data_IF_335573771683
#
_entry.id   IF_335573771683
#
_cell.length_a   1.000
_cell.length_b   1.000
_cell.length_c   1.000
_cell.angle_alpha   90.00
_cell.angle_beta   90.00
_cell.angle_gamma   90.00
#
_symmetry.space_group_name_H-M   'P 1'
#
loop_
_entity.id
_entity.type
_entity.pdbx_description
1 polymer ?
#
# COMPACT_ATOMS: atom_id res chain seq x y z
N UNK A 1 68.56 -19.60 14.70
CA UNK A 1 67.64 -18.65 15.54
C UNK A 1 68.08 -17.74 15.11
N UNK A 2 67.23 -16.59 14.41
CA UNK A 2 67.90 -15.23 14.31
C UNK A 2 66.83 -14.35 15.33
N UNK A 3 68.02 -13.73 16.59
CA UNK A 3 67.49 -13.08 17.41
C UNK A 3 66.80 -11.73 17.21
N UNK A 4 65.58 -11.46 16.97
CA UNK A 4 65.23 -9.85 16.91
C UNK A 4 65.90 -9.80 18.14
N UNK A 5 66.67 -8.22 17.97
CA UNK A 5 67.16 -7.25 18.93
C UNK A 5 65.89 -6.60 19.37
N UNK A 6 65.33 -7.09 20.15
CA UNK A 6 64.16 -5.31 21.03
C UNK A 6 64.95 -4.37 21.15
N UNK A 7 64.65 -3.68 19.81
CA UNK A 7 64.96 -1.95 20.07
C UNK A 7 63.95 -1.27 20.06
N UNK A 8 64.01 -0.84 21.58
CA UNK A 8 63.22 0.31 22.43
C UNK A 8 62.43 1.40 21.33
N UNK A 9 61.85 1.29 20.53
CA UNK A 9 61.46 2.44 19.72
C UNK A 9 61.37 3.84 20.21
N UNK A 10 62.11 4.81 19.42
CA UNK A 10 62.69 6.10 20.07
C UNK A 10 61.39 6.83 20.60
N UNK A 11 61.44 7.93 21.46
CA UNK A 11 60.19 9.02 21.75
C UNK A 11 59.64 9.35 20.50
N UNK A 12 60.34 10.14 19.60
CA UNK A 12 60.15 10.38 18.49
C UNK A 12 59.19 9.63 17.56
N UNK A 13 59.24 8.05 17.48
CA UNK A 13 58.40 7.11 16.73
C UNK A 13 57.11 6.81 17.44
N UNK A 14 57.13 7.09 18.28
CA UNK A 14 55.91 6.55 19.82
C UNK A 14 55.30 8.13 19.33
N UNK A 15 55.63 9.19 19.56
CA UNK A 15 54.66 10.62 19.53
C UNK A 15 54.57 10.39 18.23
N UNK A 16 55.29 10.23 16.79
CA UNK A 16 54.52 9.90 15.70
C UNK A 16 53.75 8.82 15.64
N UNK A 17 53.75 7.95 15.85
CA UNK A 17 52.64 7.18 15.37
C UNK A 17 51.57 7.46 16.40
N UNK A 18 51.34 7.95 17.63
CA UNK A 18 50.31 8.66 18.34
C UNK A 18 49.41 9.57 17.89
N UNK A 19 50.32 10.68 16.83
CA UNK A 19 49.74 11.22 16.18
C UNK A 19 49.29 11.43 15.17
N UNK A 20 50.05 10.36 14.25
CA UNK A 20 49.42 9.87 13.32
C UNK A 20 47.65 9.01 13.43
N UNK A 21 47.71 8.38 14.69
CA UNK A 21 46.37 7.49 14.93
C UNK A 21 45.65 8.38 15.58
N UNK A 22 45.39 9.63 16.17
CA UNK A 22 45.11 10.84 16.02
C UNK A 22 44.66 11.60 15.10
N UNK A 23 45.63 11.93 14.08
CA UNK A 23 45.04 12.84 13.07
C UNK A 23 43.72 11.63 12.34
N UNK A 24 43.95 10.22 12.26
CA UNK A 24 43.34 9.44 11.73
C UNK A 24 42.20 8.93 11.94
N UNK A 25 41.84 8.96 13.44
CA UNK A 25 40.87 8.94 14.41
C UNK A 25 39.87 9.79 14.29
N UNK A 26 39.78 11.16 13.85
CA UNK A 26 39.31 12.13 13.96
C UNK A 26 37.35 12.09 13.78
N UNK A 27 36.99 11.37 12.85
CA UNK A 27 35.85 11.53 12.02
C UNK A 27 34.89 10.65 11.95
N UNK A 28 34.93 9.06 12.68
CA UNK A 28 34.29 8.07 12.81
C UNK A 28 34.41 7.55 14.01
N UNK A 29 33.88 8.84 15.48
CA UNK A 29 34.01 8.04 16.89
C UNK A 29 32.44 7.67 16.81
N UNK A 30 31.75 6.42 16.60
CA UNK A 30 31.16 6.01 17.26
C UNK A 30 29.77 7.04 17.79
N UNK A 31 28.38 6.98 16.98
CA UNK A 31 27.76 7.96 17.11
C UNK A 31 27.03 7.30 18.49
N UNK A 32 27.39 7.77 19.60
CA UNK A 32 26.24 7.49 20.80
C UNK A 32 24.90 7.13 20.05
N UNK A 33 24.36 5.62 21.10
CA UNK A 33 23.25 5.57 20.91
C UNK A 33 21.82 6.49 20.57
N UNK A 34 21.22 6.17 20.14
CA UNK A 34 19.72 7.49 20.16
C UNK A 34 20.27 8.95 19.98
N UNK A 35 21.87 8.74 19.59
CA UNK A 35 22.12 10.22 19.06
C UNK A 35 21.56 10.70 17.71
N UNK A 36 21.52 10.09 16.47
CA UNK A 36 20.99 10.38 15.48
C UNK A 36 19.35 10.60 15.89
N UNK A 37 19.02 11.90 15.53
CA UNK A 37 18.19 12.50 15.37
C UNK A 37 17.45 12.62 14.06
N UNK A 38 16.10 13.61 13.56
CA UNK A 38 16.07 14.10 12.23
C UNK A 38 16.67 14.75 11.56
N UNK A 39 17.35 15.65 12.80
CA UNK A 39 18.06 17.07 11.80
C UNK A 39 19.61 16.34 11.05
N UNK A 40 19.91 15.33 11.73
CA UNK A 40 21.17 14.19 11.13
C UNK A 40 20.64 13.40 9.60
N UNK A 41 19.23 13.33 9.11
CA UNK A 41 18.89 12.58 8.19
C UNK A 41 18.73 13.11 7.18
N UNK A 42 19.24 13.35 5.83
CA UNK A 42 18.89 14.02 4.64
C UNK A 42 17.46 13.18 4.20
N UNK A 43 16.33 13.88 3.93
CA UNK A 43 15.04 13.28 3.26
C UNK A 43 15.48 12.42 2.22
N UNK A 44 15.30 10.83 1.73
CA UNK A 44 15.05 9.97 0.92
C UNK A 44 16.64 9.20 1.74
N UNK A 45 17.38 9.12 3.13
CA UNK A 45 18.59 8.75 3.08
C UNK A 45 18.13 7.30 3.32
N UNK A 46 16.90 7.26 4.26
CA UNK A 46 16.88 5.40 4.67
C UNK A 46 15.80 5.65 3.40
N UNK A 47 16.19 3.91 2.99
CA UNK A 47 14.76 3.54 1.93
C UNK A 47 14.65 2.16 3.12
N UNK A 48 13.88 1.12 2.20
CA UNK A 48 12.86 -0.21 2.76
C UNK A 48 14.35 -0.78 3.42
N UNK A 49 15.37 -1.28 2.76
CA UNK A 49 16.36 -2.16 2.75
C UNK A 49 17.57 -1.67 3.97
N UNK A 50 17.26 -0.73 4.29
CA UNK A 50 17.59 -0.18 5.25
C UNK A 50 17.35 -0.39 7.06
N UNK A 51 16.46 -0.84 7.11
CA UNK A 51 15.20 -0.98 7.67
C UNK A 51 15.14 -2.53 7.74
N UNK A 52 15.46 -2.85 9.43
CA UNK A 52 14.89 -4.38 9.50
C UNK A 52 13.88 -4.34 9.09
N UNK A 53 13.39 -5.59 8.92
CA UNK A 53 12.18 -6.03 9.03
C UNK A 53 11.26 -6.06 10.33
N UNK A 54 10.38 -5.93 10.84
CA UNK A 54 9.81 -5.46 11.62
C UNK A 54 10.00 -4.70 13.05
N UNK A 55 11.08 -4.12 12.53
CA UNK A 55 11.89 -2.53 13.27
C UNK A 55 10.47 -1.38 13.21
N UNK A 56 9.91 -1.36 12.53
CA UNK A 56 9.28 -0.17 12.43
C UNK A 56 7.81 -0.70 12.35
N UNK A 57 6.74 -0.60 14.06
CA UNK A 57 5.66 -1.03 14.19
C UNK A 57 4.39 0.08 14.69
N UNK A 58 3.64 0.03 14.82
CA UNK A 58 2.36 1.38 14.85
C UNK A 58 2.55 2.34 15.36
N UNK A 59 3.33 1.73 16.69
CA UNK A 59 3.48 2.90 18.05
C UNK A 59 5.16 3.86 17.40
N UNK A 60 6.02 3.40 16.27
CA UNK A 60 6.54 4.06 15.28
C UNK A 60 6.37 5.49 14.49
N UNK A 61 4.62 5.07 13.43
CA UNK A 61 4.35 5.81 13.01
C UNK A 61 2.98 6.35 13.27
N UNK A 62 2.81 7.65 12.66
CA UNK A 62 1.58 8.38 13.13
C UNK A 62 0.47 7.78 11.92
N UNK A 63 -0.21 7.01 12.02
CA UNK A 63 -0.93 6.51 11.13
C UNK A 63 -1.93 7.38 10.03
N UNK A 64 -2.24 8.73 11.26
CA UNK A 64 -2.78 10.05 10.07
C UNK A 64 -2.07 10.62 9.14
N UNK A 65 -0.62 9.81 8.81
CA UNK A 65 0.23 10.91 7.69
C UNK A 65 0.37 9.82 7.14
N UNK A 66 0.08 8.62 6.87
CA UNK A 66 -0.08 7.36 6.02
C UNK A 66 -1.11 7.88 5.31
N UNK A 67 -0.34 8.01 3.10
CA UNK A 67 -0.99 8.04 2.51
C UNK A 67 -1.28 6.59 1.52
N UNK A 68 -1.94 6.26 1.31
CA UNK A 68 -1.87 4.70 0.55
C UNK A 68 -1.64 5.54 -1.33
N UNK A 69 -1.32 4.93 -1.86
CA UNK A 69 -1.61 4.91 -3.14
C UNK A 69 -2.45 4.16 -3.95
N UNK A 70 -3.30 4.20 -5.06
CA UNK A 70 -4.26 3.18 -5.46
C UNK A 70 -3.65 2.65 -6.91
N UNK A 71 -3.35 1.37 -7.01
CA UNK A 71 -3.10 0.97 -8.62
C UNK A 71 -3.20 1.70 -9.54
N UNK A 72 -2.56 1.75 -10.85
CA UNK A 72 -3.09 1.89 -11.95
C UNK A 72 -4.15 1.74 -12.51
N UNK A 73 -5.28 2.66 -12.97
CA UNK A 73 -6.72 2.13 -13.63
C UNK A 73 -7.85 1.84 -12.29
N UNK A 74 -7.50 2.39 -11.08
CA UNK A 74 -8.56 2.90 -9.71
C UNK A 74 -8.47 4.08 -9.58
N UNK A 75 -9.24 4.49 -8.96
CA UNK A 75 -9.89 5.67 -8.24
C UNK A 75 -10.11 5.60 -6.38
N UNK A 76 -9.25 6.29 -6.06
CA UNK A 76 -9.15 6.58 -4.52
C UNK A 76 -10.50 6.91 -4.35
N UNK A 77 -11.75 6.59 -3.79
CA UNK A 77 -13.14 7.03 -3.13
C UNK A 77 -13.21 6.47 -2.10
N UNK A 78 -13.28 7.06 -0.67
CA UNK A 78 -13.87 6.57 0.26
C UNK A 78 -13.09 5.58 1.04
N UNK A 79 -11.75 5.56 0.68
CA UNK A 79 -10.55 5.17 1.32
C UNK A 79 -10.60 3.59 1.01
N UNK A 80 -11.18 3.72 -0.16
CA UNK A 80 -11.03 2.39 -1.36
C UNK A 80 -10.45 2.78 -2.90
N UNK A 81 -9.74 1.80 -3.46
CA UNK A 81 -9.54 1.61 -4.81
C UNK A 81 -10.34 1.04 -6.04
N UNK A 82 -11.72 1.66 -6.58
CA UNK A 82 -12.28 1.86 -7.26
C UNK A 82 -11.90 1.58 -8.51
N UNK A 83 -11.93 0.20 -9.64
CA UNK A 83 -12.01 0.57 -10.76
C UNK A 83 -12.66 2.02 -11.47
N UNK A 84 -11.48 2.49 -12.11
CA UNK A 84 -12.20 3.90 -12.69
C UNK A 84 -13.13 3.89 -13.64
N UNK A 85 -13.70 3.05 -14.32
CA UNK A 85 -14.45 2.49 -15.50
C UNK A 85 -15.24 0.85 -14.58
N UNK A 86 -16.40 1.42 -14.78
CA UNK A 86 -17.05 -0.27 -15.36
C UNK A 86 -16.67 -1.42 -16.29
N UNK A 87 -16.96 -2.25 -15.70
CA UNK A 87 -16.16 -3.29 -17.12
C UNK A 87 -16.84 -3.30 -18.57
N UNK A 88 -16.04 -3.37 -19.38
CA UNK A 88 -16.68 -3.24 -21.13
C UNK A 88 -17.36 -4.43 -21.51
N UNK A 89 -17.46 -5.41 -20.51
CA UNK A 89 -18.23 -6.85 -20.61
C UNK A 89 -19.33 -7.11 -19.31
N UNK A 90 -20.57 -6.25 -19.80
CA UNK A 90 -21.67 -6.87 -18.92
C UNK A 90 -21.78 -8.41 -18.68
N UNK A 91 -21.55 -9.04 -17.38
CA UNK A 91 -21.83 -10.37 -17.18
C UNK A 91 -22.86 -10.81 -15.95
N UNK A 92 -23.20 -11.88 -15.72
CA UNK A 92 -23.91 -12.73 -14.80
C UNK A 92 -22.95 -12.02 -13.39
N UNK A 93 -23.85 -12.24 -12.10
CA UNK A 93 -22.85 -11.88 -11.16
C UNK A 93 -22.34 -12.56 -10.34
N UNK A 94 -22.18 -14.47 -10.34
CA UNK A 94 -21.35 -14.79 -10.51
C UNK A 94 -19.82 -14.93 -10.84
N UNK A 95 -19.59 -14.79 -12.24
CA UNK A 95 -19.07 -14.51 -13.48
C UNK A 95 -18.37 -13.05 -13.22
N UNK A 96 -19.28 -11.92 -12.85
CA UNK A 96 -18.37 -10.67 -12.07
C UNK A 96 -17.76 -11.16 -10.53
N UNK A 97 -18.10 -11.64 -9.60
CA UNK A 97 -17.49 -12.09 -8.82
C UNK A 97 -15.73 -12.58 -8.93
N UNK A 98 -16.22 -13.58 -10.25
CA UNK A 98 -14.80 -14.37 -10.53
C UNK A 98 -14.02 -13.53 -11.34
N UNK A 99 -14.27 -12.65 -11.87
CA UNK A 99 -13.57 -11.46 -12.42
C UNK A 99 -13.14 -10.44 -11.76
N UNK A 100 -13.34 -10.20 -10.71
CA UNK A 100 -12.75 -9.32 -9.58
C UNK A 100 -11.72 -10.47 -8.74
N UNK A 101 -11.96 -11.57 -8.55
CA UNK A 101 -11.07 -12.00 -8.06
C UNK A 101 -9.50 -12.85 -8.38
N UNK A 102 -10.19 -12.76 -9.42
CA UNK A 102 -8.50 -13.14 -11.26
C UNK A 102 -7.84 -12.08 -11.16
N UNK A 103 -8.55 -10.60 -10.54
CA UNK A 103 -7.72 -9.19 -10.41
C UNK A 103 -6.75 -9.00 -9.19
N UNK A 104 -7.42 -9.83 -7.98
CA UNK A 104 -6.99 -9.63 -6.63
C UNK A 104 -7.83 -8.59 -5.84
N UNK A 105 -9.16 -8.67 -6.89
CA UNK A 105 -9.94 -7.72 -6.19
C UNK A 105 -11.56 -8.42 -5.35
N UNK A 106 -12.17 -7.38 -5.14
CA UNK A 106 -13.79 -7.84 -5.23
C UNK A 106 -14.65 -6.78 -5.65
N UNK A 107 -15.88 -7.17 -5.47
CA UNK A 107 -16.92 -6.52 -5.65
C UNK A 107 -17.49 -5.71 -4.88
N UNK A 108 -17.79 -4.12 -4.95
CA UNK A 108 -18.22 -3.11 -3.81
C UNK A 108 -19.20 -3.92 -3.46
N UNK A 109 -19.57 -3.36 -1.71
CA UNK A 109 -20.90 -3.65 -1.62
C UNK A 109 -22.08 -2.61 -1.57
N UNK A 110 -22.94 -3.19 -1.51
CA UNK A 110 -24.36 -1.47 -1.58
C UNK A 110 -23.73 -0.54 -1.34
N UNK A 111 -23.07 -0.14 -0.40
CA UNK A 111 -22.70 0.75 0.52
C UNK A 111 -21.59 1.87 -0.03
N UNK A 112 -20.19 0.71 -0.47
CA UNK A 112 -19.82 0.92 -1.36
C UNK A 112 -19.61 1.94 -2.42
N UNK A 113 -20.49 1.10 -3.58
CA UNK A 113 -20.65 1.88 -4.68
C UNK A 113 -21.88 3.48 -4.49
N UNK A 114 -22.73 2.86 -3.62
CA UNK A 114 -23.58 4.04 -3.52
C UNK A 114 -22.87 5.18 -3.07
N UNK A 115 -21.93 5.17 -2.56
CA UNK A 115 -21.14 6.40 -1.47
C UNK A 115 -20.21 7.33 -2.54
N UNK A 116 -19.49 5.80 -3.39
CA UNK A 116 -18.59 6.39 -4.45
C UNK A 116 -19.46 6.78 -5.70
N UNK A 117 -20.74 6.47 -5.95
CA UNK A 117 -21.12 7.54 -7.41
C UNK A 117 -21.15 8.53 -7.44
N UNK A 118 -21.20 9.65 -6.73
CA UNK A 118 -21.56 10.68 -7.33
C UNK A 118 -19.58 11.32 -7.86
N UNK A 119 -18.53 10.95 -6.71
CA UNK A 119 -17.11 10.76 -7.05
C UNK A 119 -16.58 9.90 -8.42
N UNK A 120 -17.25 8.38 -8.54
CA UNK A 120 -16.88 8.36 -9.53
C UNK A 120 -17.35 8.28 -11.24
N UNK A 121 -18.72 9.20 -11.17
CA UNK A 121 -19.13 10.10 -11.85
C UNK A 121 -20.08 9.31 -13.16
N UNK A 122 -19.82 7.48 -12.94
CA UNK A 122 -20.20 6.74 -14.30
C UNK A 122 -20.52 5.31 -14.01
N UNK A 123 -21.31 5.37 -12.77
CA UNK A 123 -22.17 4.31 -12.28
C UNK A 123 -23.27 4.78 -13.13
N UNK A 124 -23.40 3.39 -13.55
CA UNK A 124 -24.55 2.75 -14.43
C UNK A 124 -25.02 3.87 -15.11
N UNK A 125 -23.88 4.32 -16.32
CA UNK A 125 -24.78 5.08 -17.41
C UNK A 125 -25.35 4.11 -18.13
N UNK A 126 -25.92 5.33 -19.04
CA UNK A 126 -27.17 4.30 -19.96
C UNK A 126 -28.18 3.84 -19.80
N UNK A 127 -28.51 4.35 -18.17
CA UNK A 127 -29.60 3.56 -17.60
C UNK A 127 -29.61 2.11 -17.38
N UNK A 128 -28.60 2.12 -17.30
CA UNK A 128 -27.80 0.34 -16.72
C UNK A 128 -27.61 0.75 -15.11
N UNK A 129 -28.08 -0.28 -14.08
CA UNK A 129 -27.39 -0.56 -12.64
C UNK A 129 -26.35 -1.63 -12.80
N UNK A 130 -24.90 -1.14 -12.30
CA UNK A 130 -23.71 -2.18 -11.83
C UNK A 130 -23.90 -3.16 -10.42
N UNK A 131 -23.64 -4.14 -10.53
CA UNK A 131 -23.27 -5.36 -9.99
C UNK A 131 -22.72 -5.08 -8.41
N UNK A 132 -22.96 -5.13 -7.24
CA UNK A 132 -22.72 -5.17 -6.60
C UNK A 132 -22.45 -6.35 -5.71
N UNK A 133 -21.95 -6.91 -3.62
CA UNK A 133 -21.59 -8.23 -3.67
C UNK A 133 -22.77 -8.93 -3.03
N UNK A 134 -23.73 -8.37 -3.18
CA UNK A 134 -25.00 -8.62 -2.03
C UNK A 134 -26.11 -9.20 -3.10
N UNK A 135 -26.06 -10.68 -2.42
CA UNK A 135 -27.21 -11.90 -3.05
C UNK A 135 -28.28 -11.63 -2.13
N UNK A 136 -29.42 -12.38 -2.56
CA UNK A 136 -30.50 -12.94 -1.89
C UNK A 136 -31.41 -13.83 -2.56
N UNK A 137 -31.97 -14.54 -1.83
CA UNK A 137 -33.19 -15.66 -2.51
C UNK A 137 -34.30 -15.67 -2.31
N UNK A 138 -35.05 -15.62 -3.11
CA UNK A 138 -36.52 -15.13 -2.89
C UNK A 138 -36.97 -16.06 -3.71
N UNK A 139 -38.16 -17.32 -2.81
CA UNK A 139 -39.12 -18.01 -3.14
C UNK A 139 -37.93 -18.78 -4.26
N UNK A 140 -36.96 -19.28 -4.06
CA UNK A 140 -35.96 -20.71 -4.65
C UNK A 140 -35.12 -19.38 -5.97
N UNK A 141 -35.43 -18.38 -6.23
CA UNK A 141 -34.85 -17.75 -6.77
C UNK A 141 -33.94 -16.65 -6.72
N UNK A 142 -32.29 -16.64 -7.63
CA UNK A 142 -31.28 -15.97 -6.65
C UNK A 142 -31.32 -14.84 -7.09
N UNK A 143 -31.28 -13.45 -6.27
CA UNK A 143 -31.01 -12.43 -7.56
C UNK A 143 -29.90 -11.88 -6.45
N UNK A 144 -29.76 -10.56 -7.26
CA UNK A 144 -28.39 -9.69 -6.76
C UNK A 144 -28.94 -8.06 -6.47
N UNK A 145 -28.07 -7.61 -5.80
CA UNK A 145 -28.45 -6.38 -5.66
C UNK A 145 -27.77 -5.24 -7.10
N UNK A 146 -28.35 -4.37 -7.58
CA UNK A 146 -27.20 -3.40 -8.24
C UNK A 146 -27.46 -1.85 -7.49
N UNK A 147 -27.04 -1.17 -8.47
CA UNK A 147 -26.69 0.63 -8.05
C UNK A 147 -26.40 1.22 -9.11
N UNK A 148 -27.76 2.45 -9.46
CA UNK A 148 -27.27 3.26 -10.48
C UNK A 148 -26.27 4.53 -10.03
N UNK A 149 -26.65 5.35 -11.07
CA UNK A 149 -25.54 6.63 -10.93
C UNK A 149 -26.42 7.79 -9.64
N UNK A 150 -27.41 7.42 -9.56
CA UNK A 150 -28.30 8.11 -8.93
C UNK A 150 -28.25 7.55 -7.29
N UNK A 151 -27.70 6.31 -6.87
CA UNK A 151 -27.94 5.46 -5.33
C UNK A 151 -28.78 4.68 -5.67
N UNK A 152 -29.73 4.73 -6.42
CA UNK A 152 -31.43 3.72 -6.07
C UNK A 152 -30.53 2.39 -6.12
N UNK A 153 -30.82 1.48 -5.37
CA UNK A 153 -30.68 0.34 -5.64
C UNK A 153 -32.13 -0.58 -6.15
N UNK A 154 -31.55 -1.59 -6.95
CA UNK A 154 -32.53 -2.83 -7.36
C UNK A 154 -32.26 -3.87 -7.18
N UNK A 155 -32.86 -5.34 -7.04
CA UNK A 155 -33.13 -6.30 -7.46
C UNK A 155 -32.89 -6.52 -8.79
N UNK A 156 -31.86 -7.41 -9.46
CA UNK A 156 -31.85 -8.39 -10.50
C UNK A 156 -31.68 -9.56 -10.57
N UNK A 157 -32.16 -10.85 -11.09
CA UNK A 157 -32.04 -12.40 -11.26
C UNK A 157 -30.53 -12.03 -11.42
N UNK A 158 -29.98 -13.21 -10.74
CA UNK A 158 -28.27 -13.38 -11.15
C UNK A 158 -27.84 -14.00 -12.65
N UNK A 159 -28.81 -14.46 -13.24
CA UNK A 159 -29.15 -14.92 -14.71
C UNK A 159 -29.16 -13.56 -15.81
N UNK A 160 -29.25 -12.24 -15.23
CA UNK A 160 -29.06 -11.24 -15.96
C UNK A 160 -27.62 -10.54 -16.09
N UNK A 161 -27.47 -10.29 -17.38
CA UNK A 161 -26.04 -8.95 -17.46
C UNK A 161 -26.08 -7.98 -16.74
N UNK A 162 -25.06 -7.60 -15.99
CA UNK A 162 -25.00 -6.16 -15.83
C UNK A 162 -23.60 -5.67 -15.75
N UNK A 163 -23.11 -4.25 -15.83
CA UNK A 163 -21.79 -3.77 -15.93
C UNK A 163 -21.36 -4.26 -14.48
N UNK A 164 -20.38 -4.41 -13.65
CA UNK A 164 -19.85 -4.46 -12.23
C UNK A 164 -18.24 -3.70 -12.15
N UNK A 165 -18.21 -3.25 -11.05
CA UNK A 165 -16.56 -2.49 -10.73
C UNK A 165 -15.96 -3.48 -10.09
N UNK A 166 -14.53 -3.90 -9.85
CA UNK A 166 -13.87 -3.91 -8.94
C UNK A 166 -13.27 -3.29 -8.09
N UNK A 167 -12.96 -3.03 -6.44
CA UNK A 167 -12.31 -2.92 -5.56
C UNK A 167 -10.94 -3.50 -5.45
N UNK A 168 -10.08 -3.15 -5.54
CA UNK A 168 -8.63 -3.39 -5.71
C UNK A 168 -8.11 -3.63 -4.30
N UNK A 169 -7.65 -4.21 -3.03
CA UNK A 169 -7.06 -4.16 -1.84
C UNK A 169 -6.36 -2.95 -2.34
N UNK A 170 -5.54 -2.39 -0.90
CA UNK A 170 -4.52 -1.68 -0.64
C UNK A 170 -3.60 -2.16 -0.53
N UNK A 171 -2.58 -2.86 -2.06
CA UNK A 171 -1.34 -3.41 -1.21
C UNK A 171 -0.66 -2.57 -0.65
N UNK A 172 -0.13 -3.47 0.30
CA UNK A 172 0.92 -3.22 1.40
C UNK A 172 2.10 -4.17 0.69
#
# INVERSE_FOLDING_TARGET
>A
MKSHSNRRPSPALIVSVVALLVALGGSAYAVKKNSVRSKNIVNGAVSGKDIRDGAVKGKHVNEGTLSFRCPSGTKKVIGLCFEAAPSPAPTRWDDAIAACDVKGGYMPTVSQLVSAAAELGNVGTAGESEWVDSAYEESGKRKALTVNATGNIAYRQQDAVRPYRCIKPLGL
#
